data_IF_597427444024
#
_entry.id   IF_597427444024
#
_cell.length_a   1.000
_cell.length_b   1.000
_cell.length_c   1.000
_cell.angle_alpha   90.00
_cell.angle_beta   90.00
_cell.angle_gamma   90.00
#
_symmetry.space_group_name_H-M   'P 1'
#
loop_
_entity.id
_entity.type
_entity.pdbx_description
1 polymer ?
#
# COMPACT_ATOMS: atom_id res chain seq x y z
N UNK A 1 63.37 10.41 35.13
CA UNK A 1 63.31 10.79 33.26
C UNK A 1 61.90 9.74 33.28
N UNK A 2 61.03 9.83 32.02
CA UNK A 2 59.77 9.93 32.10
C UNK A 2 59.30 8.27 31.81
N UNK A 3 58.23 8.17 31.90
CA UNK A 3 57.33 6.77 31.07
C UNK A 3 56.02 7.49 30.61
N UNK A 4 55.80 7.63 29.44
CA UNK A 4 54.96 8.32 28.80
C UNK A 4 53.13 7.29 28.83
N UNK A 5 52.13 7.15 29.43
CA UNK A 5 51.22 8.09 28.62
C UNK A 5 50.34 7.14 27.61
N UNK A 6 49.16 6.79 28.01
CA UNK A 6 48.08 6.17 27.14
C UNK A 6 48.12 5.47 26.58
N UNK A 7 47.29 4.62 26.69
CA UNK A 7 45.34 4.69 25.68
C UNK A 7 44.26 3.49 26.05
N UNK A 8 43.35 4.59 25.77
CA UNK A 8 41.81 3.55 25.70
C UNK A 8 42.04 2.38 24.86
N UNK A 9 41.36 1.31 25.11
CA UNK A 9 40.99 0.72 24.12
C UNK A 9 38.96 0.41 24.47
N UNK A 10 38.17 1.53 23.80
CA UNK A 10 37.22 0.72 23.11
C UNK A 10 36.61 -0.30 22.49
N UNK A 11 35.53 -0.98 23.67
CA UNK A 11 35.32 -2.04 22.91
C UNK A 11 33.65 -1.66 22.37
N UNK A 12 34.62 -1.62 21.04
CA UNK A 12 33.76 -1.63 19.96
C UNK A 12 32.92 -3.13 19.64
N UNK A 13 31.72 -3.09 19.64
CA UNK A 13 30.78 -4.27 19.40
C UNK A 13 30.99 -3.95 17.99
N UNK A 14 31.24 -5.01 17.60
CA UNK A 14 31.16 -5.25 16.07
C UNK A 14 29.34 -5.67 16.05
N UNK A 15 28.57 -4.62 15.34
CA UNK A 15 27.60 -5.24 14.62
C UNK A 15 27.71 -5.57 13.54
N UNK A 16 27.18 -6.71 13.32
CA UNK A 16 27.41 -7.54 11.64
C UNK A 16 26.63 -6.67 10.46
N UNK A 17 27.22 -6.83 9.38
CA UNK A 17 26.56 -6.58 7.95
C UNK A 17 25.86 -8.09 7.91
N UNK A 18 24.84 -7.92 8.21
CA UNK A 18 24.45 -9.11 8.06
C UNK A 18 22.54 -9.02 8.07
N UNK A 19 22.23 -8.66 7.05
CA UNK A 19 20.84 -9.15 6.52
C UNK A 19 20.57 -8.76 5.16
N UNK A 20 21.05 -9.14 4.39
CA UNK A 20 20.35 -9.31 2.47
C UNK A 20 20.26 -10.99 2.94
N UNK A 21 19.13 -11.34 2.72
CA UNK A 21 18.62 -12.38 2.20
C UNK A 21 17.04 -12.25 1.91
N UNK A 22 16.70 -12.43 0.63
CA UNK A 22 14.72 -13.23 0.32
C UNK A 22 14.36 -11.97 -0.50
N UNK A 23 14.96 -12.19 -1.82
CA UNK A 23 14.07 -11.49 -2.94
C UNK A 23 13.06 -12.53 -3.45
N UNK A 24 11.56 -12.25 -2.62
CA UNK A 24 10.62 -13.23 -3.11
C UNK A 24 9.67 -13.49 -2.03
N UNK A 25 10.12 -14.66 -1.05
CA UNK A 25 9.06 -14.45 0.06
C UNK A 25 8.88 -12.96 1.28
N UNK A 26 10.23 -12.88 1.50
CA UNK A 26 10.73 -11.72 2.60
C UNK A 26 9.53 -10.72 2.46
N UNK A 27 9.80 -10.38 1.11
CA UNK A 27 9.29 -9.36 0.66
C UNK A 27 8.07 -8.78 0.74
N UNK A 28 7.18 -10.11 0.17
CA UNK A 28 5.95 -9.75 0.29
C UNK A 28 5.13 -10.23 1.82
N UNK A 29 5.52 -11.07 2.28
CA UNK A 29 5.58 -10.92 3.92
C UNK A 29 5.61 -9.33 4.88
N UNK A 30 6.56 -8.86 4.54
CA UNK A 30 7.15 -7.29 4.91
C UNK A 30 5.92 -6.52 4.78
N UNK A 31 6.15 -6.83 3.45
CA UNK A 31 4.40 -5.81 2.63
C UNK A 31 3.42 -6.12 3.47
N UNK A 32 2.72 -7.23 3.76
CA UNK A 32 1.45 -8.00 4.79
C UNK A 32 1.77 -7.35 5.71
N UNK A 33 2.71 -7.54 6.44
CA UNK A 33 2.84 -7.04 7.48
C UNK A 33 2.60 -5.52 8.09
N UNK A 34 3.55 -4.42 6.66
CA UNK A 34 3.15 -3.07 6.60
C UNK A 34 1.91 -2.66 6.09
N UNK A 35 1.10 -3.90 5.46
CA UNK A 35 -0.28 -3.25 5.32
C UNK A 35 -1.26 -3.41 6.55
N UNK A 36 -0.86 -4.50 7.18
CA UNK A 36 -1.97 -5.00 8.30
C UNK A 36 -1.43 -3.45 9.98
N UNK A 37 -0.53 -3.14 9.43
CA UNK A 37 0.14 -1.83 10.84
C UNK A 37 -0.30 -0.79 10.21
N UNK A 38 -0.80 -0.18 8.52
CA UNK A 38 -1.22 0.73 8.10
C UNK A 38 -2.56 1.17 9.11
N UNK A 39 -2.45 1.41 9.94
CA UNK A 39 -4.21 2.28 10.98
C UNK A 39 -4.48 3.12 10.75
N UNK A 40 -3.61 4.39 10.42
CA UNK A 40 -4.13 5.47 9.66
C UNK A 40 -3.38 6.37 8.84
N UNK A 41 -3.77 7.24 7.92
CA UNK A 41 -3.24 7.84 7.03
C UNK A 41 -1.85 8.81 7.58
N UNK A 42 -0.68 7.96 7.09
CA UNK A 42 0.15 8.27 7.10
C UNK A 42 1.03 8.18 5.32
N UNK A 43 1.40 9.80 5.48
CA UNK A 43 2.14 9.76 3.95
C UNK A 43 3.41 8.97 4.32
N UNK A 44 4.46 9.09 5.16
CA UNK A 44 5.35 8.22 5.20
C UNK A 44 5.23 6.34 5.11
N UNK A 45 4.27 6.20 5.84
CA UNK A 45 3.85 4.36 5.78
C UNK A 45 3.25 4.35 4.21
N UNK A 46 2.40 5.20 3.67
CA UNK A 46 2.26 4.79 2.28
C UNK A 46 3.06 5.27 0.91
N UNK A 47 4.17 5.58 1.20
CA UNK A 47 5.35 6.61 0.54
C UNK A 47 6.28 4.67 0.59
N UNK A 48 6.61 4.52 1.41
CA UNK A 48 7.06 3.32 2.19
C UNK A 48 6.09 1.71 1.27
N UNK A 49 4.85 1.95 1.77
CA UNK A 49 4.24 0.78 0.82
C UNK A 49 4.37 0.57 -0.81
N UNK A 50 4.57 2.19 -1.47
CA UNK A 50 4.23 2.13 -2.70
C UNK A 50 5.66 1.55 -3.16
N UNK A 51 6.68 2.06 -2.35
CA UNK A 51 8.43 1.46 -2.55
C UNK A 51 8.58 0.24 -2.43
N UNK A 52 8.09 -0.47 -1.45
CA UNK A 52 7.69 -2.06 -1.79
C UNK A 52 6.60 -2.80 -2.71
N UNK A 53 5.61 -1.62 -3.27
CA UNK A 53 4.86 -2.97 -4.04
C UNK A 53 5.56 -2.47 -5.60
N UNK A 54 7.03 -1.41 -5.66
CA UNK A 54 7.68 -0.91 -6.87
C UNK A 54 8.53 -2.24 -6.72
N UNK A 55 8.74 -2.51 -5.72
CA UNK A 55 10.24 -3.30 -5.37
C UNK A 55 9.52 -4.55 -5.77
N UNK A 56 8.64 -5.17 -5.75
CA UNK A 56 7.32 -6.34 -5.62
C UNK A 56 7.01 -6.56 -6.79
N UNK A 57 7.53 -5.56 -7.98
CA UNK A 57 6.42 -5.56 -9.55
C UNK A 57 6.64 -7.05 -9.93
N UNK A 58 7.45 -7.92 -9.80
CA UNK A 58 7.13 -9.42 -10.27
C UNK A 58 5.77 -9.82 -9.77
N UNK A 59 5.81 -9.33 -8.18
CA UNK A 59 4.45 -10.40 -7.68
C UNK A 59 3.44 -9.57 -7.71
N UNK A 60 3.41 -8.51 -8.52
CA UNK A 60 2.09 -7.23 -8.41
C UNK A 60 0.72 -8.18 -8.40
N UNK A 61 0.79 -9.43 -8.57
CA UNK A 61 -0.59 -9.77 -8.59
C UNK A 61 -1.22 -10.48 -6.97
N UNK A 62 0.40 -10.89 -6.50
CA UNK A 62 -0.02 -11.23 -5.08
C UNK A 62 -0.12 -10.04 -3.94
N UNK A 63 0.83 -8.70 -4.30
CA UNK A 63 0.59 -7.28 -3.77
C UNK A 63 -0.61 -7.26 -3.84
N UNK A 64 -1.06 -7.18 -5.38
CA UNK A 64 -2.93 -6.79 -5.51
C UNK A 64 -3.76 -7.33 -4.69
N UNK A 65 -3.95 -8.85 -4.36
CA UNK A 65 -4.37 -9.64 -3.32
C UNK A 65 -4.22 -9.46 -2.34
N UNK A 66 -2.88 -9.44 -1.64
CA UNK A 66 -2.91 -8.91 0.03
C UNK A 66 -4.07 -7.03 -0.03
N UNK A 67 -3.51 -6.79 -0.60
CA UNK A 67 -3.95 -4.93 -0.58
C UNK A 67 -5.72 -5.50 -0.31
N UNK A 68 -6.22 -6.08 -1.55
CA UNK A 68 -7.47 -6.38 -1.69
C UNK A 68 -8.57 -6.88 -0.83
N UNK A 69 -7.65 -7.72 -0.09
CA UNK A 69 -8.32 -8.92 1.06
C UNK A 69 -8.50 -7.77 2.19
N UNK A 70 -7.16 -7.28 2.13
CA UNK A 70 -7.11 -6.62 3.41
C UNK A 70 -8.56 -5.67 3.39
N UNK A 71 -8.36 -4.47 2.75
CA UNK A 71 -9.42 -3.54 2.20
C UNK A 71 -10.70 -4.37 2.60
N UNK A 72 -10.71 -5.39 2.15
CA UNK A 72 -12.47 -5.88 2.61
C UNK A 72 -12.47 -6.44 3.49
N UNK A 73 -11.73 -7.15 4.57
CA UNK A 73 -12.02 -6.86 6.06
C UNK A 73 -11.60 -6.08 6.88
N UNK A 74 -10.81 -5.12 6.32
CA UNK A 74 -10.58 -4.37 7.17
C UNK A 74 -12.02 -3.29 7.85
N UNK A 75 -11.60 -2.68 9.32
CA UNK A 75 -12.56 -1.95 9.73
C UNK A 75 -12.90 -0.06 8.78
N UNK A 76 -13.71 0.08 9.06
CA UNK A 76 -14.00 1.74 8.01
C UNK A 76 -13.27 2.60 8.03
N UNK A 77 -12.43 2.44 9.75
CA UNK A 77 -11.48 3.39 9.84
C UNK A 77 -10.11 3.66 9.07
N UNK A 78 -10.18 2.08 8.67
CA UNK A 78 -9.02 1.97 7.74
C UNK A 78 -8.92 1.81 6.04
N UNK A 79 -10.11 1.71 5.92
CA UNK A 79 -10.33 1.75 4.39
C UNK A 79 -9.67 2.60 3.61
N UNK A 80 -10.12 4.06 4.06
CA UNK A 80 -9.15 5.22 3.70
C UNK A 80 -7.68 5.04 3.24
N UNK A 81 -7.28 5.04 4.48
CA UNK A 81 -5.66 4.94 4.02
C UNK A 81 -5.26 3.43 3.30
N UNK A 82 -5.58 2.64 3.35
CA UNK A 82 -5.08 1.69 2.79
C UNK A 82 -5.83 1.64 1.06
N UNK A 83 -6.61 2.62 0.86
CA UNK A 83 -7.45 2.82 -0.66
C UNK A 83 -6.60 3.87 -0.69
N UNK A 84 -5.52 4.92 -0.07
CA UNK A 84 -4.96 5.79 -0.54
C UNK A 84 -3.32 5.38 -0.69
N UNK A 85 -3.30 3.70 -0.86
CA UNK A 85 -2.30 3.41 -1.07
C UNK A 85 -2.24 2.83 -2.02
N UNK A 86 -3.83 2.25 -2.38
CA UNK A 86 -3.80 1.69 -4.13
C UNK A 86 -3.98 3.14 -4.81
N UNK A 87 -4.30 4.11 -4.78
CA UNK A 87 -3.86 5.26 -5.26
C UNK A 87 -2.49 5.37 -5.64
N UNK A 88 -1.75 5.47 -4.45
CA UNK A 88 -0.42 6.05 -4.42
C UNK A 88 0.31 5.10 -5.68
N UNK A 89 -0.23 3.77 -5.73
CA UNK A 89 0.73 2.58 -6.31
C UNK A 89 0.20 2.47 -8.08
N UNK A 90 -1.36 2.95 -8.25
CA UNK A 90 -1.58 3.53 -9.46
C UNK A 90 -1.28 4.36 -9.90
N UNK A 91 -0.81 5.61 -9.39
CA UNK A 91 -0.22 6.71 -9.67
C UNK A 91 1.41 6.87 -10.28
N UNK A 92 2.35 5.98 -9.16
CA UNK A 92 3.60 6.12 -9.40
C UNK A 92 4.35 4.87 -9.87
N UNK A 93 3.83 3.58 -9.21
CA UNK A 93 4.14 2.60 -10.09
C UNK A 93 3.41 2.25 -11.78
N UNK A 94 2.03 2.03 -11.36
CA UNK A 94 1.23 1.94 -12.41
C UNK A 94 1.46 0.43 -13.39
N UNK A 95 1.41 0.34 -15.10
CA UNK A 95 1.03 -0.95 -15.18
C UNK A 95 0.78 -2.20 -15.10
N UNK A 96 1.03 -2.91 -14.60
CA UNK A 96 0.27 -4.63 -14.31
C UNK A 96 -0.41 -4.37 -12.89
N UNK A 97 -0.60 -3.39 -12.33
CA UNK A 97 -1.13 -3.23 -11.01
C UNK A 97 -2.30 -2.65 -11.35
N UNK A 98 -2.64 -1.99 -12.56
CA UNK A 98 -3.63 -1.41 -12.96
C UNK A 98 -4.79 -2.92 -13.45
N UNK A 99 -4.29 -3.38 -14.18
CA UNK A 99 -4.81 -4.93 -14.82
C UNK A 99 -5.55 -5.68 -13.82
N UNK A 100 -4.56 -5.83 -12.61
CA UNK A 100 -5.17 -6.70 -11.12
C UNK A 100 -6.12 -6.22 -10.97
N UNK A 101 -5.82 -4.96 -10.53
CA UNK A 101 -6.67 -4.20 -9.50
C UNK A 101 -8.14 -3.61 -10.32
N UNK A 102 -8.28 -3.59 -12.05
CA UNK A 102 -9.46 -3.53 -12.70
C UNK A 102 -10.42 -4.68 -12.40
N UNK A 103 -9.84 -6.11 -12.07
CA UNK A 103 -10.61 -7.15 -11.81
C UNK A 103 -11.09 -7.24 -10.71
N UNK A 104 -10.88 -6.91 -9.54
CA UNK A 104 -11.21 -6.75 -8.04
C UNK A 104 -11.74 -5.58 -7.28
N UNK A 105 -10.91 -4.48 -7.88
CA UNK A 105 -11.35 -2.96 -7.30
C UNK A 105 -12.91 -2.52 -6.92
N UNK A 106 -13.85 -3.39 -8.19
CA UNK A 106 -15.49 -2.72 -7.81
C UNK A 106 -15.94 -3.59 -7.32
N UNK A 107 -15.42 -4.73 -6.52
CA UNK A 107 -16.02 -5.28 -5.37
C UNK A 107 -15.52 -5.09 -4.35
N UNK A 108 -14.88 -4.85 -3.97
CA UNK A 108 -13.66 -4.49 -2.80
C UNK A 108 -14.55 -3.05 -2.50
N UNK A 109 -14.72 -2.64 -3.28
CA UNK A 109 -15.08 -1.25 -3.34
C UNK A 109 -16.94 -1.28 -3.01
N UNK A 110 -17.45 -2.10 -3.21
CA UNK A 110 -18.90 -2.30 -3.14
C UNK A 110 -18.80 -2.69 -1.61
N UNK A 111 -18.28 -4.06 -1.12
CA UNK A 111 -18.08 -3.96 -0.02
C UNK A 111 -17.54 -3.27 1.10
N UNK A 112 -16.14 -1.73 1.07
CA UNK A 112 -16.26 -0.98 1.50
C UNK A 112 -17.35 -0.06 1.58
N UNK A 113 -18.23 0.30 0.60
CA UNK A 113 -19.09 1.55 0.96
C UNK A 113 -20.76 0.40 1.56
N UNK A 114 -20.80 -0.61 1.90
CA UNK A 114 -21.64 -1.55 2.74
C UNK A 114 -21.33 -1.22 3.77
N UNK A 115 -20.27 -1.11 4.77
CA UNK A 115 -19.64 -1.18 5.73
C UNK A 115 -19.52 0.64 5.97
N UNK A 116 -19.71 1.09 5.61
CA UNK A 116 -18.89 2.84 5.27
C UNK A 116 -20.48 3.54 5.36
N UNK A 117 -20.60 5.23 6.48
CA UNK A 117 -21.24 6.05 6.73
C UNK A 117 -21.23 6.76 4.70
N UNK A 118 -21.86 8.19 5.20
CA UNK A 118 -22.18 9.09 4.03
C UNK A 118 -20.93 9.36 3.61
N UNK A 119 -20.01 10.07 4.90
CA UNK A 119 -18.99 10.93 5.00
C UNK A 119 -17.80 9.99 3.95
N UNK A 120 -18.05 8.98 4.39
CA UNK A 120 -16.85 7.82 4.01
C UNK A 120 -17.31 7.06 2.46
N UNK A 121 -18.43 7.19 2.04
CA UNK A 121 -19.44 6.87 0.48
C UNK A 121 -19.10 8.38 -0.20
N UNK A 122 -18.76 9.66 0.49
CA UNK A 122 -18.64 10.50 -0.46
C UNK A 122 -17.32 10.96 -0.63
N UNK A 123 -15.90 10.60 0.20
CA UNK A 123 -14.51 10.82 0.02
C UNK A 123 -14.33 9.58 -0.79
N UNK A 124 -15.00 8.41 -0.78
CA UNK A 124 -14.67 6.86 -2.03
C UNK A 124 -15.25 7.93 -3.26
N UNK A 125 -16.54 8.23 -3.44
CA UNK A 125 -17.25 8.37 -4.81
C UNK A 125 -15.89 9.43 -5.15
N UNK A 126 -15.40 10.51 -4.49
CA UNK A 126 -14.35 11.86 -4.84
C UNK A 126 -13.21 11.28 -5.16
N UNK A 127 -12.73 10.16 -4.31
CA UNK A 127 -11.68 9.51 -4.74
C UNK A 127 -11.72 8.66 -6.42
N UNK A 128 -13.00 8.30 -6.72
CA UNK A 128 -12.58 7.72 -7.95
C UNK A 128 -12.85 8.84 -8.75
N UNK A 129 -13.72 9.89 -8.57
CA UNK A 129 -13.92 10.76 -9.38
C UNK A 129 -12.73 11.98 -10.02
N UNK A 130 -11.64 12.45 -8.89
CA UNK A 130 -11.08 13.67 -8.77
C UNK A 130 -9.70 13.15 -8.62
N UNK A 131 -9.37 11.76 -9.01
CA UNK A 131 -8.07 11.20 -9.05
C UNK A 131 -8.31 9.79 -10.09
N UNK A 132 -9.22 8.60 -9.66
CA UNK A 132 -8.64 7.77 -10.50
C UNK A 132 -9.20 8.03 -11.80
N UNK A 133 -10.43 8.04 -12.37
CA UNK A 133 -10.94 9.50 -13.53
C UNK A 133 -10.20 10.35 -14.53
N UNK A 134 -9.48 11.25 -13.24
CA UNK A 134 -8.74 12.21 -13.46
C UNK A 134 -7.40 12.11 -14.38
N UNK A 135 -6.86 10.94 -13.55
CA UNK A 135 -5.54 10.83 -13.96
C UNK A 135 -5.81 9.68 -14.69
N UNK A 136 -6.97 9.21 -15.03
CA UNK A 136 -6.70 8.06 -15.95
C UNK A 136 -6.00 6.26 -15.38
N UNK A 137 -6.29 6.51 -13.86
CA UNK A 137 -5.73 5.41 -13.33
C UNK A 137 -5.96 4.14 -14.06
N UNK A 138 -7.68 3.97 -14.03
CA UNK A 138 -8.34 2.80 -14.81
C UNK A 138 -9.01 3.04 -16.25
N UNK A 139 -8.78 2.26 -16.81
CA UNK A 139 -10.46 2.09 -18.17
C UNK A 139 -11.22 2.73 -17.88
N UNK A 140 -11.86 3.16 -18.97
CA UNK A 140 -13.18 3.96 -19.06
C UNK A 140 -14.67 2.78 -18.36
N UNK A 141 -13.96 1.29 -19.00
CA UNK A 141 -15.94 0.59 -18.44
C UNK A 141 -15.19 0.37 -17.13
N UNK A 142 -14.17 -0.08 -16.36
CA UNK A 142 -14.03 -0.02 -15.38
C UNK A 142 -14.40 0.97 -14.18
N UNK A 143 -14.03 2.16 -14.81
CA UNK A 143 -14.41 3.56 -13.86
C UNK A 143 -16.19 3.75 -13.71
N UNK A 144 -16.85 2.95 -15.36
CA UNK A 144 -18.00 3.13 -15.05
C UNK A 144 -18.98 2.49 -14.16
N UNK A 145 -18.41 0.97 -14.07
CA UNK A 145 -18.73 0.01 -13.18
C UNK A 145 -18.38 0.77 -11.68
N UNK A 146 -17.38 1.46 -11.49
CA UNK A 146 -17.29 1.60 -9.88
C UNK A 146 -17.92 3.37 -10.15
N UNK A 147 -18.64 3.75 -10.83
CA UNK A 147 -19.53 4.61 -10.29
C UNK A 147 -20.55 4.38 -10.21
N UNK A 148 -21.13 3.45 -11.18
CA UNK A 148 -22.40 2.29 -10.72
C UNK A 148 -22.57 2.07 -9.00
N UNK A 149 -21.20 1.22 -8.62
CA UNK A 149 -20.94 1.08 -7.15
C UNK A 149 -21.31 2.28 -6.20
N UNK A 150 -21.92 3.18 -6.51
CA UNK A 150 -22.37 4.84 -5.85
C UNK A 150 -23.37 5.07 -6.16
N UNK A 151 -24.29 4.94 -7.16
CA UNK A 151 -25.77 4.64 -7.29
C UNK A 151 -26.85 3.65 -6.75
N UNK A 152 -26.22 2.57 -6.72
CA UNK A 152 -27.17 1.67 -5.86
C UNK A 152 -27.17 1.27 -4.40
#
# INVERSE_FOLDING_TARGET
>A
APGTAGAMATKRKREAPGAAPDAGGGGLESFRKAVKDLKSKSQSKITSLTALADSLYDHARDVTEILTDEISYADVVRVQPLISVVDSILKKVGRDYKTHLSTRIPNVLRGALMKSDDKMRGWLQKMVNESWRKHELFPVPVLDVLDAVFLG
#
